data_IF_976803458867
#
_entry.id   IF_976803458867
#
_cell.length_a   1.000
_cell.length_b   1.000
_cell.length_c   1.000
_cell.angle_alpha   90.00
_cell.angle_beta   90.00
_cell.angle_gamma   90.00
#
_symmetry.space_group_name_H-M   'P 1'
#
loop_
_entity.id
_entity.type
_entity.pdbx_description
1 polymer ?
#
# COMPACT_ATOMS: atom_id res chain seq x y z
N UNK A 1 -2.66 -9.45 -1.71
CA UNK A 1 -1.80 -8.99 -0.19
C UNK A 1 -0.56 -9.55 0.18
N UNK A 2 0.52 -9.35 0.51
CA UNK A 2 1.55 -9.81 0.66
C UNK A 2 2.21 -9.68 1.69
N UNK A 3 3.47 -11.03 2.01
CA UNK A 3 4.16 -10.73 3.40
C UNK A 3 5.06 -9.37 3.98
N UNK A 4 5.52 -9.26 4.99
CA UNK A 4 5.82 -7.97 5.39
C UNK A 4 7.64 -8.36 4.99
N UNK A 5 7.74 -9.64 5.10
CA UNK A 5 9.32 -9.86 4.37
C UNK A 5 9.27 -9.85 3.07
N UNK A 6 8.08 -10.34 1.78
CA UNK A 6 7.98 -10.00 0.55
C UNK A 6 8.41 -8.62 0.44
N UNK A 7 7.52 -7.79 1.47
CA UNK A 7 7.02 -6.37 1.06
C UNK A 7 8.76 -5.69 1.30
N UNK A 8 9.39 -5.75 2.76
CA UNK A 8 10.84 -5.49 3.07
C UNK A 8 11.71 -6.03 1.84
N UNK A 9 11.41 -7.11 1.32
CA UNK A 9 12.46 -7.37 0.12
C UNK A 9 11.95 -6.51 -1.09
N UNK A 10 11.30 -6.48 -1.58
CA UNK A 10 10.54 -5.19 -2.65
C UNK A 10 11.12 -4.08 -2.23
N UNK A 11 10.80 -3.17 -1.21
CA UNK A 11 11.61 -2.33 -0.77
C UNK A 11 13.13 -1.92 -0.74
N UNK A 12 13.75 -3.13 -0.55
CA UNK A 12 15.30 -2.76 -1.13
C UNK A 12 15.57 -3.13 -2.25
N UNK A 13 15.26 -3.58 -3.29
CA UNK A 13 15.72 -3.52 -4.76
C UNK A 13 14.74 -3.02 -5.24
N UNK A 14 13.47 -2.23 -5.04
CA UNK A 14 13.02 -1.66 -5.93
C UNK A 14 13.98 -0.69 -6.79
N UNK A 15 13.56 -0.01 -7.78
CA UNK A 15 14.15 1.28 -8.70
C UNK A 15 13.10 2.48 -8.10
N UNK A 16 11.94 2.22 -7.45
CA UNK A 16 10.98 3.40 -7.53
C UNK A 16 11.69 4.18 -6.86
N UNK A 17 11.44 5.73 -6.91
CA UNK A 17 11.01 6.50 -6.20
C UNK A 17 10.07 6.80 -5.16
N UNK A 18 10.63 6.42 -3.92
CA UNK A 18 9.50 5.89 -2.50
C UNK A 18 9.69 7.42 -1.66
N UNK A 19 8.47 7.79 -0.90
CA UNK A 19 8.16 8.76 -0.18
C UNK A 19 7.74 7.68 0.73
N UNK A 20 8.12 7.77 2.28
CA UNK A 20 7.59 7.23 3.40
C UNK A 20 7.09 8.07 4.05
N UNK A 21 6.13 7.59 4.57
CA UNK A 21 4.88 8.13 5.65
C UNK A 21 4.78 6.78 7.05
N UNK A 22 4.71 7.44 8.15
CA UNK A 22 4.45 6.68 9.34
C UNK A 22 5.59 6.55 9.98
N UNK A 23 5.88 5.77 10.64
CA UNK A 23 6.51 4.97 11.70
C UNK A 23 7.97 4.51 10.88
N UNK A 24 9.00 4.46 11.38
CA UNK A 24 10.61 4.36 10.07
C UNK A 24 10.06 2.60 10.82
N UNK A 25 10.25 2.49 9.46
CA UNK A 25 10.51 0.68 9.12
C UNK A 25 11.88 0.37 9.37
N UNK A 26 12.01 -0.29 11.15
CA UNK A 26 13.30 -0.20 11.35
C UNK A 26 13.26 -2.04 11.72
N UNK A 27 14.33 -2.98 10.99
CA UNK A 27 14.42 -4.06 11.31
C UNK A 27 15.07 -4.19 12.66
N UNK A 28 14.26 -4.15 14.08
CA UNK A 28 14.68 -3.87 15.45
C UNK A 28 13.89 -5.10 15.99
N UNK A 29 14.38 -6.73 16.11
CA UNK A 29 13.61 -7.56 16.82
C UNK A 29 13.68 -7.64 18.52
N UNK A 30 14.10 -6.37 18.80
CA UNK A 30 13.41 -5.59 20.42
C UNK A 30 12.33 -4.45 20.30
N UNK A 31 11.79 -4.19 18.95
CA UNK A 31 10.66 -3.05 18.40
C UNK A 31 9.42 -3.61 19.07
N UNK A 32 8.71 -2.89 20.01
CA UNK A 32 7.44 -2.91 21.07
C UNK A 32 6.60 -3.79 19.57
N UNK A 33 5.63 -4.82 20.46
CA UNK A 33 4.82 -5.73 19.42
C UNK A 33 4.11 -4.62 18.61
N UNK A 34 4.62 -4.70 17.40
CA UNK A 34 3.87 -3.76 16.94
C UNK A 34 2.43 -4.04 16.65
N UNK A 35 1.34 -2.80 17.06
CA UNK A 35 -0.15 -3.06 16.68
C UNK A 35 0.11 -3.64 15.14
N UNK A 36 -0.26 -4.10 14.82
CA UNK A 36 0.27 -4.97 13.36
C UNK A 36 -0.01 -4.25 12.36
N UNK A 37 1.22 -3.30 12.13
CA UNK A 37 1.30 -2.19 11.59
C UNK A 37 1.05 -2.64 10.03
N UNK A 38 0.46 -1.34 9.38
CA UNK A 38 -0.08 -2.22 7.94
C UNK A 38 0.97 -1.52 7.37
N UNK A 39 1.60 -1.78 6.31
CA UNK A 39 2.32 -1.69 5.28
C UNK A 39 1.97 -1.69 4.11
N UNK A 40 1.63 -0.24 3.31
CA UNK A 40 0.79 0.22 2.17
C UNK A 40 1.98 1.12 0.91
N UNK A 41 2.21 -0.03 -0.24
CA UNK A 41 3.08 0.96 -1.15
C UNK A 41 1.56 1.08 -2.27
N UNK A 42 1.55 2.61 -2.34
CA UNK A 42 0.85 2.92 -3.98
C UNK A 42 1.46 3.50 -4.81
N UNK A 43 1.61 3.74 -5.83
CA UNK A 43 2.17 4.12 -6.72
C UNK A 43 1.18 4.74 -7.73
N UNK A 44 1.57 5.76 -8.62
CA UNK A 44 0.86 6.61 -9.48
C UNK A 44 0.92 6.01 -11.32
N UNK A 45 1.91 5.38 -11.13
CA UNK A 45 1.97 4.57 -12.68
C UNK A 45 2.21 2.96 -12.56
N UNK A 46 1.62 2.81 -13.37
CA UNK A 46 1.75 1.36 -14.31
C UNK A 46 2.56 0.99 -15.59
N UNK A 47 3.31 -0.06 -15.71
CA UNK A 47 4.02 -0.36 -17.57
C UNK A 47 3.76 -2.01 -17.32
N UNK A 48 2.73 -2.55 -18.29
CA UNK A 48 2.72 -3.53 -18.25
C UNK A 48 1.95 -4.38 -16.81
N UNK A 49 2.73 -5.60 -16.52
CA UNK A 49 2.42 -5.53 -15.04
C UNK A 49 2.91 -5.05 -13.75
N UNK A 50 4.07 -4.67 -14.37
CA UNK A 50 4.74 -3.50 -12.67
C UNK A 50 4.41 -2.42 -12.47
N UNK A 51 3.83 -2.04 -11.55
CA UNK A 51 3.61 -0.83 -11.08
C UNK A 51 4.57 -0.39 -10.33
N UNK A 52 4.49 1.16 -10.46
CA UNK A 52 5.77 1.95 -10.61
C UNK A 52 6.00 3.87 -10.83
N UNK A 53 6.92 4.11 -10.68
CA UNK A 53 6.84 5.51 -10.52
C UNK A 53 7.06 5.73 -9.32
N UNK A 54 6.28 7.55 -9.57
CA UNK A 54 6.24 7.95 -7.97
C UNK A 54 5.27 7.06 -7.02
N UNK A 55 5.87 6.46 -5.92
CA UNK A 55 5.29 5.69 -5.34
C UNK A 55 5.41 6.34 -3.49
N UNK A 56 4.11 6.25 -2.82
CA UNK A 56 4.40 6.40 -1.46
C UNK A 56 4.13 5.17 -1.00
N UNK A 57 5.29 4.98 0.43
CA UNK A 57 5.00 3.91 1.60
C UNK A 57 4.49 4.31 2.96
N UNK A 58 3.01 3.76 2.88
CA UNK A 58 2.66 3.68 4.38
C UNK A 58 3.02 2.88 5.32
N UNK A 59 3.41 2.88 6.46
CA UNK A 59 3.88 1.87 7.54
C UNK A 59 2.86 2.70 8.73
N UNK A 60 1.87 2.23 9.28
CA UNK A 60 1.33 2.12 10.62
C UNK A 60 0.17 1.85 10.77
N UNK A 61 -0.93 2.55 11.77
CA UNK A 61 -1.93 1.76 12.53
C UNK A 61 -3.47 2.45 11.49
N UNK A 62 -4.72 2.31 12.26
CA UNK A 62 -5.81 2.41 11.68
C UNK A 62 -5.81 4.34 10.97
N UNK A 63 -5.64 4.17 9.83
CA UNK A 63 -6.10 5.73 8.94
C UNK A 63 -6.75 6.07 7.94
N UNK A 64 -7.15 6.97 7.14
CA UNK A 64 -7.83 7.34 5.92
C UNK A 64 -6.28 7.81 5.16
N UNK A 65 -6.09 7.43 4.61
CA UNK A 65 -4.80 8.02 3.38
C UNK A 65 -5.55 8.40 2.24
N UNK A 66 -5.04 9.78 2.41
CA UNK A 66 -5.32 10.25 0.84
C UNK A 66 -4.52 10.34 -0.19
N UNK A 67 -5.01 9.60 -0.88
CA UNK A 67 -4.01 9.19 -2.40
C UNK A 67 -4.40 9.40 -3.83
N UNK A 68 -4.85 10.40 -3.98
CA UNK A 68 -5.23 10.35 -5.49
C UNK A 68 -4.16 10.10 -6.12
N UNK A 69 -4.89 9.66 -7.42
CA UNK A 69 -3.95 9.32 -8.73
C UNK A 69 -3.03 7.71 -8.21
N UNK A 70 -3.39 7.48 -6.90
CA UNK A 70 -3.45 6.05 -7.42
C UNK A 70 -3.67 4.95 -8.30
N UNK A 71 -2.87 4.13 -8.70
CA UNK A 71 -3.22 3.28 -9.92
C UNK A 71 -2.88 1.69 -9.51
N UNK A 72 -1.90 1.78 -8.49
CA UNK A 72 -1.79 0.58 -8.06
C UNK A 72 -1.38 0.55 -6.87
N UNK A 73 -1.28 -0.42 -5.65
CA UNK A 73 -1.24 -0.70 -4.14
C UNK A 73 -0.95 -2.24 -4.27
N UNK A 74 0.14 -2.39 -2.98
CA UNK A 74 0.06 -3.35 -2.82
C UNK A 74 0.34 -3.10 -1.22
N UNK A 75 -0.23 -4.16 -0.11
CA UNK A 75 -0.49 -4.43 1.40
C UNK A 75 -0.16 -5.25 2.22
N UNK A 76 0.62 -5.38 3.15
CA UNK A 76 0.29 -6.36 3.91
C UNK A 76 -0.43 -6.59 4.51
N UNK A 77 -1.64 -5.90 4.93
CA UNK A 77 -3.08 -6.38 5.05
C UNK A 77 -4.18 -6.11 4.61
N UNK A 78 -5.60 -6.57 5.04
CA UNK A 78 -6.39 -5.90 3.67
C UNK A 78 -6.70 -4.48 3.82
N UNK A 79 -6.68 -3.58 2.87
CA UNK A 79 -7.04 -2.94 2.96
C UNK A 79 -8.05 -1.76 1.98
N UNK A 80 -9.06 -0.91 2.09
CA UNK A 80 -10.16 -0.78 1.73
C UNK A 80 -9.22 0.48 0.60
N UNK A 81 -9.46 0.73 -0.49
CA UNK A 81 -9.68 1.35 -1.82
C UNK A 81 -10.65 1.98 -2.37
N UNK A 82 -10.76 3.72 -2.51
CA UNK A 82 -12.04 4.21 -2.91
C UNK A 82 -11.41 5.22 -3.82
N UNK A 83 -12.64 5.63 -4.45
CA UNK A 83 -12.57 6.50 -5.86
C UNK A 83 -12.85 8.02 -5.48
N UNK A 84 -13.60 7.87 -4.03
CA UNK A 84 -13.40 9.72 -3.62
C UNK A 84 -12.21 10.05 -2.59
N UNK A 85 -12.11 10.62 -1.82
CA UNK A 85 -11.28 11.21 -1.46
C UNK A 85 -11.59 11.11 -0.02
N UNK A 86 -11.31 11.38 1.34
CA UNK A 86 -11.89 11.11 2.72
C UNK A 86 -11.91 9.83 2.66
N UNK A 87 -12.01 8.30 1.94
CA UNK A 87 -12.40 7.48 2.46
C UNK A 87 -13.96 6.88 2.15
N UNK A 88 -14.27 7.60 1.59
CA UNK A 88 -15.64 7.38 0.99
C UNK A 88 -16.03 6.96 -0.32
N UNK A 89 -17.49 6.88 -0.50
CA UNK A 89 -17.94 6.40 -2.51
C UNK A 89 -17.92 5.20 -2.61
N UNK A 90 -17.29 4.45 -3.28
CA UNK A 90 -16.95 3.57 -3.83
C UNK A 90 -15.88 2.79 -3.60
N UNK A 91 -15.82 2.24 -2.31
CA UNK A 91 -14.82 1.44 -1.81
C UNK A 91 -14.53 0.12 -1.96
N UNK A 92 -13.33 -0.72 -2.83
CA UNK A 92 -13.36 -2.21 -2.86
C UNK A 92 -12.43 -3.02 -1.96
N UNK A 93 -12.42 -3.63 -1.57
CA UNK A 93 -11.07 -4.55 -0.66
C UNK A 93 -10.10 -4.93 -1.38
N UNK A 94 -8.32 -4.70 -0.95
CA UNK A 94 -7.63 -5.33 -1.58
C UNK A 94 -7.68 -6.57 -1.85
N UNK A 95 -8.27 -7.37 -0.74
CA UNK A 95 -8.73 -9.00 -0.90
C UNK A 95 -9.16 -9.17 -2.24
N UNK A 96 -10.20 -8.30 -2.97
CA UNK A 96 -10.99 -8.64 -3.98
C UNK A 96 -10.51 -8.06 -5.02
N UNK A 97 -9.32 -7.90 -4.86
CA UNK A 97 -8.35 -7.30 -6.31
C UNK A 97 -8.99 -7.85 -7.47
N UNK A 98 -9.57 -7.30 -8.39
CA UNK A 98 -9.47 -7.73 -9.93
C UNK A 98 -8.46 -8.65 -10.99
N UNK A 99 -7.40 -7.23 -11.07
CA UNK A 99 -6.22 -7.59 -11.87
C UNK A 99 -4.87 -7.14 -10.64
N UNK A 100 -4.61 -8.55 -10.68
CA UNK A 100 -2.70 -9.03 -9.67
C UNK A 100 -1.89 -8.55 -10.81
N UNK A 101 -0.81 -7.80 -10.18
CA UNK A 101 0.48 -6.94 -11.10
C UNK A 101 1.34 -7.91 -10.54
N UNK A 102 2.49 -7.87 -10.92
CA UNK A 102 3.85 -8.41 -9.97
C UNK A 102 3.41 -7.98 -8.50
N UNK A 103 4.58 -8.67 -7.62
CA UNK A 103 4.93 -8.48 -6.33
C UNK A 103 3.64 -8.20 -5.83
N UNK A 104 2.62 -8.87 -6.04
CA UNK A 104 1.21 -8.56 -5.08
C UNK A 104 0.89 -7.40 -5.11
N UNK A 105 1.26 -6.78 -6.22
CA UNK A 105 0.12 -5.69 -6.55
C UNK A 105 -1.00 -5.46 -7.20
N UNK A 106 -1.94 -4.65 -6.60
CA UNK A 106 -2.85 -4.67 -7.47
C UNK A 106 -3.55 -3.32 -8.20
N UNK A 107 -4.09 -3.65 -9.60
CA UNK A 107 -4.62 -2.64 -10.50
C UNK A 107 -5.64 -2.06 -9.39
N UNK A 108 -5.71 -0.63 -9.63
CA UNK A 108 -6.16 0.14 -8.39
C UNK A 108 -6.47 1.33 -9.48
N UNK A 109 -7.07 1.43 -10.29
CA UNK A 109 -7.21 2.53 -11.40
C UNK A 109 -8.04 3.68 -10.57
N UNK A 110 -8.36 4.91 -10.41
CA UNK A 110 -8.93 6.13 -10.28
C UNK A 110 -9.17 5.73 -8.60
N UNK A 111 -8.38 5.33 -7.73
CA UNK A 111 -8.09 5.29 -6.56
C UNK A 111 -7.77 6.64 -5.64
N UNK A 112 -8.47 7.32 -5.25
CA UNK A 112 -8.04 8.22 -4.41
C UNK A 112 -7.94 8.54 -2.71
N UNK A 113 -8.47 7.70 -2.36
CA UNK A 113 -8.05 7.38 -1.10
C UNK A 113 -7.61 5.93 -0.39
N UNK A 114 -7.26 5.75 0.78
CA UNK A 114 -7.03 3.99 0.94
C UNK A 114 -7.47 4.75 2.64
N UNK A 115 -8.29 3.14 2.88
CA UNK A 115 -8.76 2.96 4.42
C UNK A 115 -7.65 2.11 4.60
N UNK A 116 -6.69 2.16 5.67
CA UNK A 116 -6.07 1.37 6.58
C UNK A 116 -6.97 0.97 8.24
N UNK A 117 -7.12 -0.37 7.95
CA UNK A 117 -7.94 -0.73 9.46
C UNK A 117 -7.01 -1.07 10.38
N UNK A 118 -7.12 -0.81 11.61
CA UNK A 118 -6.21 -1.71 12.62
C UNK A 118 -6.79 -2.88 12.41
N UNK A 119 -5.30 -4.15 12.40
CA UNK A 119 -5.26 -5.45 12.57
C UNK A 119 -4.99 -6.12 13.37
#
# INVERSE_FOLDING_TARGET
IVSEAEFKNWLATTDAEIIYVGEPIVDNPLAARSAQNTMVTYCSNRVDNVCGGPCTVYNGGATCLNTPGTNCLAATNNVGFCDHGGCSGSCNQLSSCGTRLDNGFCFTPGTKSITVSSA
#
